data_IF_204426892740
#
_entry.id   IF_204426892740
#
_cell.length_a   1.000
_cell.length_b   1.000
_cell.length_c   1.000
_cell.angle_alpha   90.00
_cell.angle_beta   90.00
_cell.angle_gamma   90.00
#
_symmetry.space_group_name_H-M   'P 1'
#
loop_
_entity.id
_entity.type
_entity.pdbx_description
1 polymer ?
#
# COMPACT_ATOMS: atom_id res chain seq x y z
N UNK A 1 -12.74 21.52 29.43
CA UNK A 1 -13.85 22.61 28.59
C UNK A 1 -14.16 23.31 29.55
N UNK A 2 -13.76 24.96 28.76
CA UNK A 2 -14.67 26.11 28.73
C UNK A 2 -16.57 25.73 27.99
N UNK A 3 -17.27 25.97 28.43
CA UNK A 3 -18.71 25.98 27.90
C UNK A 3 -18.42 27.21 26.77
N UNK A 4 -19.26 26.67 25.52
CA UNK A 4 -19.44 27.30 24.58
C UNK A 4 -18.48 27.25 22.72
N UNK A 5 -17.46 26.50 23.62
CA UNK A 5 -15.87 26.77 22.35
C UNK A 5 -16.13 25.52 21.54
N UNK A 6 -16.64 24.21 22.74
CA UNK A 6 -16.23 22.53 22.51
C UNK A 6 -17.34 22.26 21.78
N UNK A 7 -17.01 21.65 20.32
CA UNK A 7 -17.92 20.54 19.80
C UNK A 7 -18.05 19.38 20.34
N UNK A 8 -19.96 19.13 20.30
CA UNK A 8 -20.20 17.99 21.20
C UNK A 8 -19.50 16.90 21.09
N UNK A 9 -19.03 16.34 22.45
CA UNK A 9 -17.98 15.31 21.88
C UNK A 9 -18.77 13.52 22.44
N UNK A 10 -19.11 12.78 21.53
CA UNK A 10 -20.13 11.82 21.36
C UNK A 10 -19.60 10.64 21.29
N UNK A 11 -20.09 9.21 22.01
CA UNK A 11 -19.59 7.83 21.50
C UNK A 11 -20.01 7.35 19.99
N UNK A 12 -18.68 7.10 19.61
CA UNK A 12 -19.34 6.96 17.39
C UNK A 12 -18.18 5.51 17.29
N UNK A 13 -18.84 4.98 16.32
CA UNK A 13 -18.47 3.90 16.25
C UNK A 13 -18.12 3.59 14.83
N UNK A 14 -16.53 3.65 14.34
CA UNK A 14 -15.84 3.19 13.66
C UNK A 14 -15.99 1.73 12.76
N UNK A 15 -16.72 1.95 11.75
CA UNK A 15 -16.47 0.58 10.62
C UNK A 15 -15.75 0.70 9.64
N UNK A 16 -14.64 -0.11 9.47
CA UNK A 16 -13.78 -0.37 8.53
C UNK A 16 -14.12 -1.12 7.65
N UNK A 17 -14.01 -1.12 6.42
CA UNK A 17 -14.32 -2.28 5.13
C UNK A 17 -14.07 -4.10 5.36
N UNK A 18 -12.84 -3.94 6.15
CA UNK A 18 -12.49 -5.26 6.96
C UNK A 18 -13.09 -5.75 8.10
N UNK A 19 -14.27 -5.33 8.07
CA UNK A 19 -15.27 -5.63 9.23
C UNK A 19 -14.97 -5.16 10.90
N UNK A 20 -13.66 -4.88 10.92
CA UNK A 20 -13.39 -4.28 12.24
C UNK A 20 -14.40 -3.55 12.74
N UNK A 21 -14.66 -3.10 13.50
CA UNK A 21 -15.88 -1.95 14.37
C UNK A 21 -15.08 -1.41 15.31
N UNK A 22 -14.62 -0.09 15.72
CA UNK A 22 -13.73 0.69 17.12
C UNK A 22 -15.22 1.45 17.30
N UNK A 23 -15.00 1.04 18.53
CA UNK A 23 -15.42 2.04 19.62
C UNK A 23 -14.66 3.48 20.37
N UNK A 24 -15.12 4.74 19.42
CA UNK A 24 -14.47 5.29 19.57
C UNK A 24 -15.22 7.09 20.24
N UNK A 25 -14.51 8.19 20.78
CA UNK A 25 -15.17 9.05 20.90
C UNK A 25 -14.76 10.52 20.11
N UNK A 26 -16.46 10.67 19.28
CA UNK A 26 -15.62 12.14 18.20
C UNK A 26 -16.75 13.07 18.26
N UNK A 27 -16.69 13.55 17.43
CA UNK A 27 -17.38 14.60 17.02
C UNK A 27 -18.50 14.18 16.31
N UNK A 28 -18.76 13.20 15.40
CA UNK A 28 -19.23 12.64 14.01
C UNK A 28 -19.62 11.16 14.57
N UNK A 29 -21.09 10.89 14.79
CA UNK A 29 -21.95 9.93 15.09
C UNK A 29 -21.71 8.67 14.63
N UNK A 30 -21.20 8.12 13.29
CA UNK A 30 -20.45 7.30 12.35
C UNK A 30 -19.52 7.60 11.51
N UNK A 31 -18.62 6.71 11.52
CA UNK A 31 -17.01 7.03 10.62
C UNK A 31 -17.09 5.51 9.71
N UNK A 32 -16.93 5.51 8.90
CA UNK A 32 -16.86 4.61 7.74
C UNK A 32 -15.58 4.24 6.98
N UNK A 33 -14.72 3.88 7.44
CA UNK A 33 -13.07 4.17 7.17
C UNK A 33 -12.75 2.99 5.97
N UNK A 34 -11.83 3.36 5.20
CA UNK A 34 -11.56 2.30 4.09
C UNK A 34 -10.43 1.35 4.88
N UNK A 35 -9.60 1.88 5.45
CA UNK A 35 -8.09 1.40 6.09
C UNK A 35 -8.00 1.83 7.73
N UNK A 36 -8.20 0.86 8.40
CA UNK A 36 -8.05 0.29 9.49
C UNK A 36 -6.64 0.20 9.55
N UNK A 37 -5.79 0.50 11.23
CA UNK A 37 -4.84 -0.42 11.71
C UNK A 37 -4.69 -1.81 11.69
N UNK A 38 -5.51 -2.85 11.27
CA UNK A 38 -5.29 -4.09 11.11
C UNK A 38 -5.41 -4.36 9.54
N UNK A 39 -5.78 -3.60 8.87
CA UNK A 39 -5.49 -3.67 6.99
C UNK A 39 -5.04 -3.07 6.78
N UNK A 40 -3.89 -2.05 6.99
CA UNK A 40 -2.87 -1.02 6.51
C UNK A 40 -1.80 -1.78 5.96
N UNK A 41 -1.61 -2.38 4.94
CA UNK A 41 0.08 -2.80 4.58
C UNK A 41 1.27 -2.73 5.04
N UNK A 42 0.91 -1.19 5.91
CA UNK A 42 2.56 -1.25 6.86
C UNK A 42 2.34 -2.11 7.75
N UNK A 43 0.87 -1.68 9.03
CA UNK A 43 1.23 -2.78 9.90
C UNK A 43 0.61 -4.36 9.95
N UNK A 44 0.40 -4.80 8.70
CA UNK A 44 0.44 -6.14 8.75
C UNK A 44 1.69 -6.78 7.88
N UNK A 45 2.39 -6.03 7.97
CA UNK A 45 3.72 -6.47 7.83
C UNK A 45 4.07 -6.95 6.43
N UNK A 46 3.39 -6.88 5.34
CA UNK A 46 3.25 -7.85 4.37
C UNK A 46 3.70 -6.85 3.14
N UNK A 47 4.57 -6.13 3.19
CA UNK A 47 5.40 -5.47 2.03
C UNK A 47 4.77 -6.40 0.98
N UNK A 48 3.89 -5.72 0.00
CA UNK A 48 3.74 -6.30 -1.36
C UNK A 48 4.94 -5.50 -2.52
N UNK A 49 5.51 -6.74 -2.28
CA UNK A 49 7.23 -7.09 -3.08
C UNK A 49 6.61 -6.58 -4.45
N UNK A 50 5.95 -5.33 -4.85
CA UNK A 50 5.84 -4.97 -6.46
C UNK A 50 7.08 -5.01 -6.74
N UNK A 51 8.24 -4.39 -6.33
CA UNK A 51 9.42 -4.18 -7.10
C UNK A 51 10.39 -5.37 -7.56
N UNK A 52 9.95 -6.63 -7.27
CA UNK A 52 11.26 -7.76 -7.99
C UNK A 52 11.02 -8.26 -9.47
N UNK A 53 9.81 -8.17 -9.66
CA UNK A 53 9.68 -8.95 -10.85
C UNK A 53 9.95 -7.99 -12.21
N UNK A 54 9.91 -6.05 -11.51
CA UNK A 54 10.56 -5.29 -12.72
C UNK A 54 12.03 -5.04 -13.27
N UNK A 55 12.75 -5.14 -11.87
CA UNK A 55 14.23 -5.63 -12.17
C UNK A 55 15.05 -6.55 -12.26
N UNK A 56 14.02 -7.64 -12.81
CA UNK A 56 14.43 -9.19 -13.11
C UNK A 56 14.04 -8.48 -14.91
N UNK A 57 13.20 -8.06 -15.12
CA UNK A 57 12.75 -7.84 -16.42
C UNK A 57 13.51 -6.97 -16.94
N UNK A 58 14.34 -5.96 -16.28
CA UNK A 58 15.10 -4.84 -16.83
C UNK A 58 16.41 -5.24 -17.14
N UNK A 59 16.94 -6.43 -15.95
CA UNK A 59 18.23 -7.36 -16.44
C UNK A 59 17.99 -8.35 -17.47
N UNK A 60 16.74 -8.70 -18.03
CA UNK A 60 16.82 -9.30 -18.84
C UNK A 60 17.17 -8.83 -20.52
N UNK A 61 16.49 -7.54 -20.13
CA UNK A 61 16.69 -6.80 -21.40
C UNK A 61 17.71 -6.16 -22.05
N UNK A 62 18.74 -6.45 -20.72
CA UNK A 62 19.86 -5.62 -20.63
C UNK A 62 21.48 -6.18 -21.29
N UNK A 63 20.75 -8.00 -20.92
CA UNK A 63 21.57 -9.17 -20.94
C UNK A 63 21.28 -9.33 -22.67
N UNK A 64 20.30 -9.93 -23.00
CA UNK A 64 19.42 -10.12 -24.45
C UNK A 64 20.31 -9.17 -25.32
N UNK A 65 20.25 -7.45 -25.26
CA UNK A 65 20.95 -6.75 -26.24
C UNK A 65 22.36 -7.17 -26.37
N UNK A 66 23.29 -7.56 -25.22
CA UNK A 66 24.47 -8.20 -25.45
C UNK A 66 24.71 -9.31 -26.21
N UNK A 67 24.09 -10.11 -26.32
CA UNK A 67 23.93 -11.51 -26.73
C UNK A 67 23.72 -11.26 -28.26
N UNK A 68 22.95 -10.55 -28.35
CA UNK A 68 22.93 -10.31 -30.20
C UNK A 68 23.84 -9.72 -30.76
N UNK A 69 24.86 -8.66 -29.95
CA UNK A 69 26.06 -8.43 -30.42
C UNK A 69 26.89 -8.57 -30.87
N UNK A 70 27.14 -9.95 -29.92
CA UNK A 70 28.23 -11.27 -29.85
C UNK A 70 28.00 -12.33 -31.23
N UNK A 71 26.53 -12.86 -30.95
CA UNK A 71 26.65 -13.64 -32.19
C UNK A 71 26.66 -13.52 -33.45
N UNK A 72 26.43 -11.88 -33.88
CA UNK A 72 26.36 -11.64 -35.21
C UNK A 72 28.21 -11.45 -35.46
N UNK A 73 29.07 -10.73 -34.80
CA UNK A 73 30.17 -10.87 -34.91
C UNK A 73 30.91 -12.17 -35.30
N UNK A 74 30.63 -13.20 -34.32
CA UNK A 74 31.25 -15.22 -34.95
C UNK A 74 30.37 -15.74 -36.23
N UNK A 75 29.96 -14.99 -36.50
CA UNK A 75 29.02 -15.45 -38.07
C UNK A 75 29.89 -15.24 -39.31
N UNK A 76 30.53 -13.95 -38.85
CA UNK A 76 31.53 -13.71 -40.09
C UNK A 76 32.93 -13.71 -40.15
N UNK A 77 33.09 -14.62 -38.94
CA UNK A 77 34.51 -15.51 -38.80
C UNK A 77 34.55 -16.85 -39.63
#
# INVERSE_FOLDING_TARGET
MKEGIHPDYQETTITCVCGNVIHTRSTKKDIKTEICSNCHPFMTGKQKIVDTAGRVERFKKKYETKVDATTSKKKKS
#
